data_IF_597799655221
#
_entry.id   IF_597799655221
#
_cell.length_a   1.000
_cell.length_b   1.000
_cell.length_c   1.000
_cell.angle_alpha   90.00
_cell.angle_beta   90.00
_cell.angle_gamma   90.00
#
_symmetry.space_group_name_H-M   'P 1'
#
loop_
_entity.id
_entity.type
_entity.pdbx_description
1 polymer ?
#
# COMPACT_ATOMS: atom_id res chain seq x y z
N UNK A 1 26.27 44.85 73.58
CA UNK A 1 26.40 46.14 72.16
C UNK A 1 27.28 45.69 71.17
N UNK A 2 26.97 45.63 70.19
CA UNK A 2 27.38 46.61 68.67
C UNK A 2 26.87 45.73 67.66
N UNK A 3 26.47 46.24 66.90
CA UNK A 3 25.68 46.00 65.41
C UNK A 3 26.66 45.32 64.05
N UNK A 4 25.72 44.42 63.18
CA UNK A 4 26.13 44.24 62.14
C UNK A 4 25.40 44.58 61.23
N UNK A 5 26.14 45.49 60.69
CA UNK A 5 25.24 46.07 59.06
C UNK A 5 24.93 44.45 58.22
N UNK A 6 23.95 44.13 57.57
CA UNK A 6 23.68 43.43 55.87
C UNK A 6 24.68 43.98 54.96
N UNK A 7 25.23 42.85 54.33
CA UNK A 7 25.73 43.39 52.93
C UNK A 7 24.43 42.44 51.91
N UNK A 8 23.80 43.01 51.27
CA UNK A 8 23.23 42.50 50.15
C UNK A 8 23.94 41.60 48.79
N UNK A 9 24.63 40.69 48.68
CA UNK A 9 25.03 40.14 47.27
C UNK A 9 23.92 39.91 46.54
N UNK A 10 24.01 40.57 45.18
CA UNK A 10 23.49 40.63 44.34
C UNK A 10 23.80 39.30 43.36
N UNK A 11 23.06 38.41 43.42
CA UNK A 11 23.32 37.41 42.08
C UNK A 11 23.24 37.88 40.65
N UNK A 12 23.99 38.04 39.85
CA UNK A 12 23.91 38.14 38.22
C UNK A 12 23.15 36.93 38.00
N UNK A 13 22.21 36.69 37.20
CA UNK A 13 22.17 35.66 36.60
C UNK A 13 22.20 35.57 35.18
N UNK A 14 23.14 35.27 34.88
CA UNK A 14 23.51 35.48 33.16
C UNK A 14 22.73 34.61 32.41
N UNK A 15 21.78 34.75 32.00
CA UNK A 15 21.06 33.26 30.76
C UNK A 15 21.69 34.10 29.57
N UNK A 16 22.02 32.27 29.49
CA UNK A 16 22.59 32.03 28.00
C UNK A 16 21.00 31.96 26.83
N UNK A 17 21.48 32.99 26.26
CA UNK A 17 20.67 32.76 24.88
C UNK A 17 21.00 31.64 24.30
N UNK A 18 20.85 30.29 23.90
CA UNK A 18 21.08 29.46 23.29
C UNK A 18 20.08 29.81 21.83
N UNK A 19 21.06 30.89 21.02
CA UNK A 19 20.11 30.73 19.80
C UNK A 19 20.86 28.91 18.96
N UNK A 20 19.41 28.17 18.63
CA UNK A 20 19.72 27.38 18.03
C UNK A 20 19.43 27.88 16.36
N UNK A 21 20.82 28.04 16.14
CA UNK A 21 20.46 28.52 14.40
C UNK A 21 19.81 27.12 14.01
N UNK A 22 18.70 27.50 13.70
CA UNK A 22 17.54 26.67 12.44
C UNK A 22 18.33 27.06 11.30
N UNK A 23 18.51 25.65 11.10
CA UNK A 23 19.51 25.33 9.21
C UNK A 23 18.40 25.56 8.73
N UNK A 24 18.48 26.65 8.00
CA UNK A 24 17.97 27.44 6.84
C UNK A 24 17.14 26.45 5.80
N UNK A 25 16.45 26.14 5.50
CA UNK A 25 15.89 24.96 4.97
C UNK A 25 16.26 25.26 3.34
N UNK A 26 17.02 24.58 2.74
CA UNK A 26 17.17 24.74 1.25
C UNK A 26 16.09 24.97 0.63
N UNK A 27 15.66 25.99 0.62
CA UNK A 27 14.77 26.97 -0.63
C UNK A 27 15.05 26.81 -2.17
N UNK A 28 14.35 25.34 -2.81
CA UNK A 28 14.54 25.32 -4.11
C UNK A 28 13.28 26.12 -5.22
N UNK A 29 13.77 26.37 -6.08
CA UNK A 29 12.86 26.80 -7.02
C UNK A 29 11.87 26.54 -7.49
N UNK A 30 10.61 27.22 -7.48
CA UNK A 30 9.15 26.24 -7.75
C UNK A 30 8.74 25.62 -8.82
N UNK A 31 8.34 24.97 -9.33
CA UNK A 31 8.45 24.51 -10.13
C UNK A 31 7.48 24.93 -11.48
N UNK A 32 8.14 25.41 -12.40
CA UNK A 32 6.37 26.12 -13.51
C UNK A 32 4.89 25.90 -13.41
N UNK A 33 3.89 26.28 -13.39
CA UNK A 33 2.61 26.20 -13.72
C UNK A 33 2.73 24.50 -14.62
N UNK A 34 2.15 23.62 -14.62
CA UNK A 34 2.27 22.35 -15.89
C UNK A 34 1.50 22.83 -17.47
N UNK A 35 2.19 22.58 -17.91
CA UNK A 35 1.50 23.41 -19.58
C UNK A 35 0.27 22.15 -19.90
N UNK A 36 0.39 21.01 -19.45
CA UNK A 36 -1.08 20.21 -19.89
C UNK A 36 -1.61 20.15 -18.42
N UNK A 37 -2.50 19.71 -18.21
CA UNK A 37 -3.47 19.49 -16.90
C UNK A 37 -4.91 19.14 -17.10
N UNK A 38 -4.26 18.50 -18.28
CA UNK A 38 -6.01 17.45 -19.22
C UNK A 38 -5.43 15.95 -18.23
N UNK A 39 -4.66 15.61 -17.52
CA UNK A 39 -4.51 14.68 -16.85
C UNK A 39 -4.82 14.87 -15.02
N UNK A 40 -4.92 15.78 -14.90
CA UNK A 40 -5.33 16.40 -12.95
C UNK A 40 -6.73 16.31 -12.85
N UNK A 41 -7.21 15.21 -11.86
CA UNK A 41 -8.25 15.42 -11.31
C UNK A 41 -9.07 13.81 -11.60
N UNK A 42 -8.36 13.25 -12.51
CA UNK A 42 -9.14 11.91 -13.10
C UNK A 42 -8.81 10.93 -12.43
N UNK A 43 -9.92 9.75 -12.11
CA UNK A 43 -9.36 8.22 -12.04
C UNK A 43 -9.34 8.40 -10.60
N UNK A 44 -9.41 9.51 -9.65
CA UNK A 44 -8.99 9.21 -7.92
C UNK A 44 -10.15 10.88 -7.53
N UNK A 45 -10.97 10.70 -8.02
CA UNK A 45 -11.73 11.77 -7.23
C UNK A 45 -12.34 11.26 -6.01
N UNK A 46 -12.95 10.21 -5.80
CA UNK A 46 -13.49 9.26 -4.33
C UNK A 46 -12.62 9.89 -3.30
N UNK A 47 -11.36 9.57 -3.58
CA UNK A 47 -10.18 9.52 -2.77
C UNK A 47 -10.37 10.93 -2.12
N UNK A 48 -10.25 12.44 -3.07
CA UNK A 48 -10.33 13.08 -2.99
C UNK A 48 -11.34 13.85 -2.27
N UNK A 49 -12.84 13.75 -2.70
CA UNK A 49 -14.31 13.71 -2.18
C UNK A 49 -14.10 13.13 -0.79
N UNK A 50 -13.57 11.88 -0.48
CA UNK A 50 -13.27 11.47 0.56
C UNK A 50 -12.72 12.68 1.96
N UNK A 51 -11.49 12.71 1.59
CA UNK A 51 -10.79 13.58 2.20
C UNK A 51 -11.24 15.36 2.84
N UNK A 52 -12.00 15.66 1.15
CA UNK A 52 -12.30 17.20 0.90
C UNK A 52 -13.75 17.15 1.93
N UNK A 53 -14.63 16.23 2.03
CA UNK A 53 -15.96 16.60 2.97
C UNK A 53 -15.74 15.68 4.19
N UNK A 54 -14.62 15.24 4.42
CA UNK A 54 -14.35 15.48 5.66
C UNK A 54 -14.60 16.82 6.99
N UNK A 55 -15.03 16.56 7.97
CA UNK A 55 -15.27 17.50 8.75
C UNK A 55 -14.98 17.08 10.37
N UNK A 56 -15.17 18.31 11.10
CA UNK A 56 -14.96 17.95 12.95
C UNK A 56 -15.76 17.38 13.55
N UNK A 57 -17.30 16.77 13.20
CA UNK A 57 -18.12 16.23 13.79
C UNK A 57 -18.51 15.13 12.32
N UNK A 58 -17.51 14.47 11.58
CA UNK A 58 -17.69 13.51 10.49
C UNK A 58 -16.27 12.96 9.80
N UNK A 59 -15.76 12.55 10.24
CA UNK A 59 -14.59 11.84 9.61
C UNK A 59 -14.43 11.40 8.87
N UNK A 60 -13.94 11.30 7.74
CA UNK A 60 -13.43 10.19 6.86
C UNK A 60 -12.26 9.17 6.89
N UNK A 61 -12.69 8.12 7.09
CA UNK A 61 -11.23 7.39 6.85
C UNK A 61 -10.72 6.99 5.34
N UNK A 62 -9.27 7.63 5.12
CA UNK A 62 -8.49 7.71 3.76
C UNK A 62 -7.23 6.90 3.90
N UNK A 63 -7.06 5.35 3.17
CA UNK A 63 -6.42 4.04 3.23
C UNK A 63 -5.14 5.06 1.56
N UNK A 64 -3.96 4.96 2.01
CA UNK A 64 -3.01 5.83 1.29
C UNK A 64 -1.86 4.67 1.19
N UNK A 65 -1.77 3.93 0.16
CA UNK A 65 -0.46 3.03 -0.28
C UNK A 65 0.39 4.15 -1.39
N UNK A 66 1.71 3.97 -0.90
CA UNK A 66 2.63 4.03 -1.37
C UNK A 66 3.51 2.83 -1.80
N UNK A 67 3.33 2.27 -3.41
CA UNK A 67 3.83 1.20 -3.85
C UNK A 67 4.48 1.21 -4.77
N UNK A 68 6.18 0.22 -5.17
CA UNK A 68 6.74 0.46 -5.85
C UNK A 68 8.71 -0.24 -5.36
N UNK A 69 9.46 0.73 -6.10
CA UNK A 69 10.89 0.39 -5.99
C UNK A 69 11.63 1.14 -4.98
N UNK A 70 13.11 1.24 -5.14
CA UNK A 70 13.79 2.33 -4.33
C UNK A 70 13.54 3.51 -4.31
N UNK A 71 12.94 4.76 -5.40
CA UNK A 71 12.57 5.67 -5.74
C UNK A 71 11.18 6.23 -4.92
N UNK A 72 10.32 5.33 -4.90
CA UNK A 72 9.46 5.26 -3.96
C UNK A 72 9.49 4.83 -2.63
N UNK A 73 10.75 4.31 -2.29
CA UNK A 73 11.52 4.04 -0.88
C UNK A 73 11.83 5.15 0.10
N UNK A 74 12.47 6.08 -1.26
CA UNK A 74 13.24 7.13 -0.46
C UNK A 74 12.63 8.12 0.40
N UNK A 75 11.40 7.56 0.48
CA UNK A 75 10.52 8.68 1.60
C UNK A 75 9.55 10.01 1.06
N UNK A 76 10.21 10.47 0.39
CA UNK A 76 9.40 11.84 -0.59
C UNK A 76 8.08 11.88 -0.29
N UNK A 77 7.69 10.66 0.26
CA UNK A 77 5.96 10.20 -0.13
C UNK A 77 5.91 10.82 1.28
N UNK A 78 6.52 11.30 2.94
CA UNK A 78 6.38 11.73 3.51
C UNK A 78 5.90 13.30 3.66
N UNK A 79 6.60 14.08 3.09
CA UNK A 79 6.35 15.29 2.39
C UNK A 79 4.79 15.61 1.71
N UNK A 80 4.32 14.55 0.98
CA UNK A 80 3.01 14.35 0.05
C UNK A 80 2.02 14.08 1.44
N UNK A 81 2.34 13.01 2.47
CA UNK A 81 1.27 13.30 3.76
C UNK A 81 1.19 14.50 4.37
N UNK A 82 2.33 15.14 4.65
CA UNK A 82 1.90 16.27 5.51
C UNK A 82 1.36 17.34 5.60
N UNK A 83 1.73 17.52 3.28
CA UNK A 83 0.43 18.74 2.57
C UNK A 83 -0.81 17.83 2.53
N UNK A 84 -1.10 16.87 2.71
CA UNK A 84 -2.68 16.15 2.70
C UNK A 84 -3.20 16.54 3.93
N UNK A 85 -2.46 16.55 4.68
CA UNK A 85 -2.80 16.47 6.24
C UNK A 85 -3.15 18.29 6.98
N UNK A 86 -2.51 18.88 6.48
CA UNK A 86 -2.15 19.87 6.44
C UNK A 86 -3.75 21.09 5.72
N UNK A 87 -4.01 20.32 4.57
CA UNK A 87 -5.27 20.79 3.29
C UNK A 87 -6.51 20.16 3.71
N UNK A 88 -6.37 18.60 4.47
CA UNK A 88 -7.58 18.18 4.64
C UNK A 88 -7.39 17.87 6.69
N UNK A 89 -7.41 18.47 7.00
CA UNK A 89 -6.86 18.29 8.81
C UNK A 89 -8.51 17.21 9.40
N UNK A 90 -9.37 17.19 8.59
CA UNK A 90 -10.35 16.34 9.74
C UNK A 90 -10.48 15.08 9.04
N UNK A 91 -9.10 14.60 8.22
CA UNK A 91 -9.32 13.65 7.51
C UNK A 91 -8.54 12.69 8.32
N UNK A 92 -9.03 11.85 8.74
CA UNK A 92 -8.35 10.21 9.24
C UNK A 92 -7.30 9.31 8.30
N UNK A 93 -6.66 9.76 7.87
CA UNK A 93 -5.56 9.00 6.83
C UNK A 93 -4.88 7.63 7.68
N UNK A 94 -4.73 6.68 6.63
CA UNK A 94 -3.86 5.64 7.09
C UNK A 94 -2.88 5.74 5.75
N UNK A 95 -1.80 5.88 6.34
CA UNK A 95 -1.23 5.85 5.00
C UNK A 95 0.27 4.59 5.34
N UNK A 96 1.00 4.27 4.43
CA UNK A 96 1.87 3.09 4.30
C UNK A 96 2.63 3.20 3.10
N UNK A 97 3.69 2.68 3.25
CA UNK A 97 4.63 3.09 1.84
C UNK A 97 5.29 1.63 2.40
N UNK A 98 5.10 0.53 1.23
CA UNK A 98 5.65 -0.69 1.32
C UNK A 98 6.18 -0.77 -0.06
N UNK A 99 7.45 -0.06 -0.35
CA UNK A 99 8.26 -0.26 -1.43
C UNK A 99 9.29 -0.80 -0.98
N UNK A 100 9.88 -1.47 -2.63
CA UNK A 100 10.81 -2.63 -2.58
C UNK A 100 11.70 -2.40 -2.96
N UNK A 101 13.30 -1.40 -2.27
CA UNK A 101 14.17 -1.30 -3.41
C UNK A 101 14.97 -2.24 -3.95
N UNK A 102 14.92 -2.32 -5.35
CA UNK A 102 15.18 -2.78 -6.40
C UNK A 102 14.70 -4.32 -6.95
N UNK A 103 13.24 -4.04 -6.39
CA UNK A 103 12.92 -4.42 -6.85
C UNK A 103 11.85 -4.24 -8.35
N UNK A 104 11.81 -4.20 -9.21
CA UNK A 104 11.35 -3.95 -10.27
C UNK A 104 9.96 -5.16 -10.68
N UNK A 105 9.03 -4.66 -11.54
CA UNK A 105 7.79 -5.06 -11.62
C UNK A 105 7.76 -6.46 -11.54
N UNK A 106 8.64 -7.44 -12.13
CA UNK A 106 8.45 -8.82 -12.26
C UNK A 106 8.91 -9.48 -11.02
N UNK A 107 9.06 -8.55 -9.58
CA UNK A 107 8.69 -9.42 -8.63
C UNK A 107 7.78 -8.69 -7.83
N UNK A 108 7.81 -6.98 -8.06
CA UNK A 108 6.58 -6.51 -7.46
C UNK A 108 4.82 -7.33 -7.52
N UNK A 109 4.97 -7.86 -8.58
CA UNK A 109 3.81 -8.56 -9.30
C UNK A 109 3.30 -9.68 -8.08
N UNK A 110 4.26 -10.09 -7.44
CA UNK A 110 4.30 -11.56 -6.52
C UNK A 110 3.85 -11.23 -5.21
N UNK A 111 4.59 -9.67 -4.51
CA UNK A 111 4.92 -9.53 -3.16
C UNK A 111 3.67 -8.63 -3.25
N UNK A 112 2.84 -8.53 -4.27
CA UNK A 112 1.58 -7.47 -3.88
C UNK A 112 0.48 -8.13 -3.49
N UNK A 113 0.68 -9.61 -3.16
CA UNK A 113 -0.37 -10.65 -2.62
C UNK A 113 -0.53 -10.17 -1.45
N UNK A 114 0.59 -10.21 -0.56
CA UNK A 114 0.52 -9.52 1.07
C UNK A 114 0.59 -8.06 1.16
N UNK A 115 1.42 -7.47 0.33
CA UNK A 115 1.19 -5.81 0.52
C UNK A 115 0.07 -5.05 0.81
N UNK A 116 -0.84 -5.52 -1.13
CA UNK A 116 -1.39 -4.23 -1.66
C UNK A 116 -2.90 -4.77 -1.22
N UNK A 117 -2.90 -6.06 -1.00
CA UNK A 117 -4.17 -6.87 -0.96
C UNK A 117 -4.81 -6.66 0.59
N UNK A 118 -3.85 -7.10 1.40
CA UNK A 118 -3.72 -6.92 2.45
C UNK A 118 -4.46 -5.51 3.22
N UNK A 119 -3.50 -4.62 2.68
CA UNK A 119 -3.59 -3.17 2.89
C UNK A 119 -5.09 -2.76 2.63
N UNK A 120 -5.49 -3.10 1.34
CA UNK A 120 -6.64 -2.72 0.64
C UNK A 120 -7.07 -1.13 0.34
N UNK A 121 -6.17 -0.47 -0.56
CA UNK A 121 -5.95 1.02 -0.17
C UNK A 121 -7.14 1.37 -1.00
N UNK A 122 -7.83 3.01 -0.86
CA UNK A 122 -8.51 3.66 -1.29
C UNK A 122 -8.10 4.54 -2.31
N UNK A 123 -6.27 4.43 -1.96
CA UNK A 123 -5.18 5.37 -3.66
C UNK A 123 -4.03 4.47 -3.30
N UNK A 124 -3.81 3.63 -4.52
CA UNK A 124 -2.83 3.67 -4.51
C UNK A 124 -1.53 4.52 -5.34
N UNK A 125 -0.98 5.12 -4.80
CA UNK A 125 0.43 5.49 -5.61
C UNK A 125 1.79 4.82 -6.13
N UNK A 126 1.63 4.92 -6.79
CA UNK A 126 2.48 3.33 -7.77
C UNK A 126 2.92 3.74 -8.90
N UNK A 127 4.50 3.70 -8.48
CA UNK A 127 6.06 3.99 -9.51
C UNK A 127 6.76 2.51 -9.25
N UNK A 128 7.51 1.97 -10.48
CA UNK A 128 8.22 0.95 -10.79
C UNK A 128 8.70 1.19 -12.30
N UNK A 129 9.98 0.71 -12.39
CA UNK A 129 10.44 0.33 -13.44
C UNK A 129 10.48 -1.09 -14.27
N UNK A 130 11.11 -1.85 -14.69
CA UNK A 130 11.24 -3.07 -15.34
C UNK A 130 10.06 -3.76 -16.43
N UNK A 131 9.51 -4.55 -16.39
CA UNK A 131 8.75 -5.66 -17.23
C UNK A 131 7.71 -4.66 -17.39
N UNK A 132 7.08 -4.10 -18.88
CA UNK A 132 5.99 -3.85 -18.86
C UNK A 132 4.35 -4.58 -18.90
N UNK A 133 4.74 -5.80 -19.12
CA UNK A 133 4.06 -6.79 -19.13
C UNK A 133 3.54 -7.12 -17.72
N UNK A 134 4.79 -7.26 -16.71
CA UNK A 134 4.35 -7.06 -15.73
C UNK A 134 3.82 -6.36 -14.34
N UNK A 135 4.18 -4.97 -15.21
CA UNK A 135 3.35 -3.82 -14.95
C UNK A 135 1.83 -3.63 -14.98
N UNK A 136 1.29 -3.73 -16.52
CA UNK A 136 0.18 -4.50 -16.71
C UNK A 136 -0.07 -5.33 -15.40
N UNK A 137 0.18 -6.47 -15.33
CA UNK A 137 -0.48 -7.35 -14.62
C UNK A 137 -0.57 -7.17 -13.06
N UNK A 138 0.41 -6.31 -12.72
CA UNK A 138 -0.01 -5.57 -11.44
C UNK A 138 -1.24 -4.49 -11.71
N UNK A 139 -1.62 -3.75 -12.20
CA UNK A 139 -2.50 -3.13 -12.21
C UNK A 139 -4.00 -4.05 -12.63
N UNK A 140 -3.64 -4.38 -13.69
CA UNK A 140 -4.92 -5.53 -13.74
C UNK A 140 -5.38 -6.38 -12.41
N UNK A 141 -4.67 -7.06 -11.53
CA UNK A 141 -4.60 -7.91 -10.19
C UNK A 141 -5.06 -6.59 -9.34
N UNK A 142 -4.50 -5.74 -9.25
CA UNK A 142 -5.09 -4.46 -8.16
C UNK A 142 -6.02 -4.05 -8.49
N UNK A 143 -6.99 -3.78 -10.10
CA UNK A 143 -8.33 -3.60 -10.49
C UNK A 143 -9.22 -4.74 -10.27
N UNK A 144 -8.82 -6.14 -10.22
CA UNK A 144 -9.81 -7.13 -9.88
C UNK A 144 -9.65 -7.86 -8.62
N UNK A 145 -8.64 -7.27 -7.41
CA UNK A 145 -9.07 -7.42 -6.41
C UNK A 145 -9.63 -5.88 -5.82
N UNK A 146 -9.02 -5.27 -5.57
CA UNK A 146 -9.60 -3.57 -5.17
C UNK A 146 -10.49 -2.86 -5.56
N UNK A 147 -10.83 -2.17 -4.97
CA UNK A 147 -12.01 -0.84 -5.59
C UNK A 147 -10.45 0.27 -5.45
N UNK A 148 -9.71 -0.05 -5.31
CA UNK A 148 -8.69 1.08 -5.13
C UNK A 148 -8.65 2.47 -6.35
N UNK A 149 -8.98 3.74 -6.13
CA UNK A 149 -8.40 4.58 -7.29
C UNK A 149 -6.92 4.71 -7.52
N UNK A 150 -6.07 4.23 -8.43
CA UNK A 150 -4.54 4.31 -8.94
C UNK A 150 -4.14 5.97 -9.48
N UNK A 151 -3.00 5.80 -9.01
CA UNK A 151 -1.96 7.02 -9.78
C UNK A 151 -0.79 5.90 -10.20
N UNK A 152 -0.70 6.08 -11.39
CA UNK A 152 0.75 5.91 -12.23
C UNK A 152 1.56 6.81 -12.32
N UNK A 153 2.65 6.78 -11.53
CA UNK A 153 3.50 7.78 -11.89
C UNK A 153 4.62 7.29 -13.31
N UNK A 154 4.86 8.43 -13.73
CA UNK A 154 5.84 8.32 -14.64
C UNK A 154 6.90 8.37 -13.72
N UNK A 155 8.52 7.37 -14.68
CA UNK A 155 9.69 7.54 -13.86
C UNK A 155 10.00 9.15 -14.08
N UNK A 156 11.09 9.41 -13.10
CA UNK A 156 11.72 10.56 -12.86
C UNK A 156 12.76 10.52 -14.53
N UNK A 157 13.62 11.99 -14.71
CA UNK A 157 14.44 11.67 -15.85
C UNK A 157 15.74 11.60 -15.55
N UNK A 158 16.54 10.36 -15.65
CA UNK A 158 18.00 10.66 -15.47
C UNK A 158 19.08 10.80 -16.13
N UNK A 159 18.49 10.92 -17.76
CA UNK A 159 19.42 11.39 -18.91
C UNK A 159 18.32 11.94 -19.66
N UNK A 160 18.64 13.29 -20.61
CA UNK A 160 17.35 13.61 -21.64
C UNK A 160 16.95 12.94 -21.97
N UNK A 161 15.41 12.45 -22.11
CA UNK A 161 14.81 12.55 -23.16
C UNK A 161 15.15 12.50 -24.71
N UNK A 162 14.45 11.07 -25.20
CA UNK A 162 14.92 11.00 -26.61
C UNK A 162 13.58 10.22 -27.48
N UNK A 163 12.19 11.11 -27.10
CA UNK A 163 10.71 10.82 -27.89
C UNK A 163 11.08 10.30 -29.19
N UNK A 164 11.57 11.21 -29.80
CA UNK A 164 11.72 11.11 -31.44
C UNK A 164 13.25 10.27 -32.00
N UNK A 165 13.98 9.95 -31.16
CA UNK A 165 15.10 8.81 -31.94
C UNK A 165 14.32 7.70 -32.85
N UNK A 166 15.09 8.28 -33.81
CA UNK A 166 15.14 6.97 -35.10
C UNK A 166 15.87 5.85 -34.79
N UNK A 167 15.62 4.33 -35.68
CA UNK A 167 16.17 3.23 -35.47
C UNK A 167 15.78 2.54 -34.78
N UNK A 168 16.64 1.64 -34.19
CA UNK A 168 16.10 0.52 -33.42
C UNK A 168 15.48 1.28 -31.72
N UNK A 169 14.59 1.87 -31.39
CA UNK A 169 14.42 2.17 -30.51
C UNK A 169 14.51 1.67 -28.76
N UNK A 170 14.24 0.17 -29.69
CA UNK A 170 13.61 -0.53 -28.69
C UNK A 170 15.22 -1.56 -27.96
N UNK A 171 16.48 -1.47 -28.54
CA UNK A 171 17.71 -1.95 -27.88
C UNK A 171 18.43 -1.48 -26.93
N UNK A 172 18.24 0.33 -26.97
CA UNK A 172 19.10 0.58 -25.96
C UNK A 172 18.40 0.53 -24.74
N UNK A 173 18.75 1.06 -23.49
CA UNK A 173 18.04 1.18 -22.19
C UNK A 173 17.48 2.64 -22.15
N UNK A 174 18.18 3.72 -22.41
CA UNK A 174 18.16 4.73 -23.03
C UNK A 174 16.09 5.14 -23.76
N UNK A 175 16.35 4.30 -24.16
CA UNK A 175 14.98 4.19 -25.28
C UNK A 175 14.20 3.59 -25.09
N UNK A 176 14.10 2.73 -24.53
CA UNK A 176 13.27 1.76 -23.67
C UNK A 176 12.75 2.48 -22.14
N UNK A 177 13.38 3.24 -21.67
CA UNK A 177 12.45 4.26 -20.54
C UNK A 177 11.52 5.47 -21.40
N UNK A 178 11.99 5.64 -22.32
CA UNK A 178 11.27 6.53 -22.84
C UNK A 178 9.72 5.52 -23.34
N UNK A 179 10.60 4.69 -24.82
CA UNK A 179 8.80 3.76 -24.68
C UNK A 179 8.05 3.85 -23.71
N UNK A 180 8.75 2.97 -22.67
CA UNK A 180 7.95 3.28 -20.99
C UNK A 180 6.77 4.26 -20.83
N UNK A 181 7.66 5.27 -20.13
CA UNK A 181 6.96 6.09 -20.30
C UNK A 181 6.46 6.99 -21.11
N UNK A 182 6.66 7.12 -22.25
CA UNK A 182 5.85 8.22 -23.35
C UNK A 182 4.17 7.28 -23.88
N UNK A 183 5.26 5.95 -24.01
CA UNK A 183 3.16 5.28 -24.47
C UNK A 183 2.91 4.10 -24.09
N UNK A 184 3.87 3.42 -23.34
CA UNK A 184 3.69 2.06 -22.41
C UNK A 184 2.39 2.24 -21.33
N UNK A 185 2.98 2.83 -20.54
CA UNK A 185 2.44 3.72 -19.45
C UNK A 185 1.56 4.43 -19.80
N UNK A 186 1.03 5.49 -20.63
CA UNK A 186 -0.37 5.83 -20.66
C UNK A 186 -1.19 5.19 -21.16
N UNK A 187 -0.65 4.02 -22.30
CA UNK A 187 -1.76 3.19 -22.92
C UNK A 187 -2.10 2.13 -21.67
N UNK A 188 -1.79 1.38 -20.50
CA UNK A 188 -1.91 1.16 -19.67
C UNK A 188 -2.65 2.28 -18.68
N UNK A 189 -2.23 2.91 -18.59
CA UNK A 189 -3.15 3.97 -17.81
C UNK A 189 -4.61 4.27 -18.47
N UNK A 190 -4.98 4.36 -19.68
CA UNK A 190 -5.98 4.29 -20.38
C UNK A 190 -6.98 2.65 -19.97
N UNK A 191 -6.49 2.00 -20.57
CA UNK A 191 -7.03 0.53 -20.33
C UNK A 191 -7.34 0.32 -18.99
N UNK A 192 -7.07 1.07 -17.98
CA UNK A 192 -7.61 0.30 -16.84
C UNK A 192 -8.46 1.42 -15.49
N UNK A 193 -8.41 3.13 -16.52
CA UNK A 193 -9.28 3.85 -15.90
C UNK A 193 -8.31 4.06 -14.81
N UNK A 194 -6.45 4.20 -14.84
CA UNK A 194 -6.17 4.61 -14.05
C UNK A 194 -5.43 6.10 -14.20
N UNK A 195 -5.60 6.86 -12.75
CA UNK A 195 -4.51 8.35 -12.87
C UNK A 195 -3.19 7.88 -13.73
N UNK A 196 -2.99 9.08 -14.14
CA UNK A 196 -1.35 8.89 -15.25
C UNK A 196 -0.66 9.98 -14.83
N UNK A 197 0.13 10.61 -13.78
CA UNK A 197 0.73 11.40 -13.83
C UNK A 197 2.29 11.29 -14.50
N UNK A 198 1.46 12.76 -15.27
CA UNK A 198 2.85 12.89 -16.13
C UNK A 198 4.13 13.86 -15.68
N UNK A 199 4.91 13.25 -14.40
CA UNK A 199 5.65 13.59 -13.81
C UNK A 199 7.16 13.25 -14.58
N UNK A 200 7.61 12.85 -15.66
CA UNK A 200 8.65 12.52 -16.85
C UNK A 200 8.30 14.16 -17.29
N UNK A 201 7.52 14.83 -18.06
CA UNK A 201 7.15 15.64 -18.82
C UNK A 201 7.42 17.19 -17.62
N UNK A 202 7.23 16.71 -16.51
CA UNK A 202 7.23 18.20 -15.83
C UNK A 202 8.33 18.41 -14.87
N UNK A 203 9.56 16.82 -14.52
CA UNK A 203 10.49 17.28 -14.24
C UNK A 203 11.64 17.81 -15.29
N UNK A 204 11.41 17.21 -16.83
CA UNK A 204 11.93 18.30 -17.92
C UNK A 204 11.76 19.25 -17.72
N UNK A 205 10.66 19.90 -18.06
CA UNK A 205 10.28 21.44 -18.20
C UNK A 205 11.16 22.05 -16.87
N UNK A 206 11.08 21.29 -15.52
CA UNK A 206 11.44 22.09 -14.62
C UNK A 206 13.52 22.13 -14.26
N UNK A 207 13.91 20.84 -15.01
CA UNK A 207 15.35 20.96 -15.60
C UNK A 207 15.78 22.10 -16.19
N UNK A 208 15.02 21.94 -17.70
CA UNK A 208 14.82 23.19 -18.59
C UNK A 208 15.22 24.51 -17.61
N UNK A 209 13.91 24.98 -17.46
CA UNK A 209 13.66 26.59 -16.64
C UNK A 209 14.56 26.48 -15.83
N UNK A 210 15.23 25.62 -15.58
CA UNK A 210 16.51 25.77 -14.54
C UNK A 210 17.42 25.82 -14.82
N UNK A 211 18.12 25.27 -16.06
CA UNK A 211 19.18 25.28 -16.38
C UNK A 211 20.00 23.80 -15.81
N UNK A 212 19.25 22.92 -15.43
CA UNK A 212 19.99 22.05 -14.52
C UNK A 212 20.71 20.59 -15.32
N UNK A 213 21.14 20.21 -15.28
CA UNK A 213 21.43 18.70 -16.23
C UNK A 213 20.71 17.60 -15.47
N UNK A 214 20.31 16.78 -16.19
CA UNK A 214 19.56 15.34 -15.42
C UNK A 214 20.23 14.91 -13.88
N UNK A 215 21.57 14.78 -13.96
CA UNK A 215 22.28 14.13 -13.04
C UNK A 215 21.83 15.50 -11.52
N UNK A 216 21.70 16.47 -11.74
CA UNK A 216 21.97 17.52 -10.59
C UNK A 216 21.12 17.31 -9.39
N UNK A 217 19.68 16.41 -10.23
CA UNK A 217 18.68 16.02 -9.24
C UNK A 217 19.05 14.23 -8.40
N UNK A 218 20.14 13.99 -8.83
CA UNK A 218 20.63 12.64 -8.49
C UNK A 218 21.43 12.29 -7.34
N UNK A 219 21.54 11.11 -6.73
CA UNK A 219 22.62 10.98 -5.65
C UNK A 219 23.93 9.90 -6.28
N UNK A 220 23.17 8.97 -7.08
CA UNK A 220 23.64 8.60 -7.93
C UNK A 220 23.38 8.33 -9.57
N UNK A 221 23.45 7.33 -10.96
CA UNK A 221 23.14 7.19 -11.82
C UNK A 221 21.62 7.02 -11.80
N UNK A 222 20.85 6.72 -10.54
CA UNK A 222 19.16 6.55 -10.51
C UNK A 222 18.84 7.27 -9.27
N UNK A 223 18.72 7.02 -7.90
CA UNK A 223 18.38 7.48 -7.03
C UNK A 223 18.30 8.91 -7.13
N UNK A 224 17.55 9.72 -6.09
CA UNK A 224 17.16 11.17 -6.12
C UNK A 224 17.97 11.83 -4.90
N UNK A 225 18.49 12.65 -4.89
CA UNK A 225 19.05 13.97 -4.01
C UNK A 225 17.88 14.04 -3.07
N UNK A 226 18.28 15.60 -2.27
CA UNK A 226 17.28 16.04 -1.16
C UNK A 226 16.76 16.82 -2.44
N UNK A 227 17.23 17.57 -3.74
CA UNK A 227 16.56 18.68 -4.67
C UNK A 227 15.59 17.69 -5.41
N UNK A 228 15.94 16.82 -5.68
CA UNK A 228 14.91 15.25 -6.55
C UNK A 228 13.70 15.20 -5.68
N UNK A 229 14.04 14.82 -4.31
CA UNK A 229 12.71 14.17 -3.44
C UNK A 229 12.13 15.17 -3.48
N UNK A 230 12.78 16.45 -2.87
CA UNK A 230 11.97 17.64 -2.97
C UNK A 230 10.74 17.95 -4.15
N UNK A 231 11.15 17.84 -5.07
CA UNK A 231 10.89 18.13 -6.65
C UNK A 231 9.56 16.99 -6.71
N UNK A 232 10.08 15.93 -6.43
CA UNK A 232 8.95 14.60 -6.29
C UNK A 232 7.47 15.23 -5.98
N UNK A 233 8.33 14.83 -4.54
CA UNK A 233 7.11 15.76 -3.70
C UNK A 233 6.24 16.87 -4.35
N UNK A 234 6.62 18.00 -4.94
CA UNK A 234 5.98 18.93 -5.15
C UNK A 234 4.81 18.69 -6.52
N UNK A 235 5.62 17.60 -7.39
CA UNK A 235 4.95 17.20 -8.60
C UNK A 235 3.54 16.09 -7.94
N UNK A 236 3.65 15.74 -7.06
CA UNK A 236 2.78 15.05 -6.97
C UNK A 236 1.27 15.73 -5.85
N UNK A 237 2.47 16.83 -5.24
CA UNK A 237 1.27 18.22 -4.45
C UNK A 237 0.39 18.02 -5.27
N UNK A 238 0.87 18.64 -6.08
CA UNK A 238 0.29 19.76 -7.40
C UNK A 238 -0.83 19.15 -8.51
N UNK A 239 -0.27 17.34 -8.18
CA UNK A 239 -0.93 17.00 -9.30
C UNK A 239 -2.39 16.24 -8.39
N UNK A 240 -2.21 16.40 -7.15
CA UNK A 240 -3.68 15.76 -6.18
C UNK A 240 -4.62 16.86 -5.89
N UNK A 241 -5.32 17.22 -6.94
CA UNK A 241 -6.53 18.23 -6.79
C UNK A 241 -8.16 17.59 -6.90
N UNK A 242 -8.66 18.16 -6.22
CA UNK A 242 -9.92 18.18 -6.34
C UNK A 242 -10.95 18.49 -7.52
N UNK A 243 -11.72 18.19 -8.16
CA UNK A 243 -12.27 19.05 -9.27
C UNK A 243 -13.63 19.60 -8.18
N UNK A 244 -14.07 20.75 -9.18
CA UNK A 244 -15.47 21.15 -8.62
C UNK A 244 -16.24 20.24 -9.19
N UNK A 245 -16.48 19.72 -10.15
CA UNK A 245 -17.29 18.89 -10.66
C UNK A 245 -16.72 17.31 -10.81
N UNK A 246 -17.32 16.15 -10.52
CA UNK A 246 -16.81 14.95 -10.40
C UNK A 246 -16.96 14.76 -11.93
N UNK A 247 -15.81 14.29 -12.63
CA UNK A 247 -15.71 14.00 -13.77
C UNK A 247 -16.48 12.55 -14.50
N UNK A 248 -17.38 12.48 -14.80
CA UNK A 248 -17.72 11.22 -15.18
C UNK A 248 -17.08 10.33 -15.84
N UNK A 249 -16.75 8.72 -14.65
CA UNK A 249 -15.93 8.26 -14.43
C UNK A 249 -16.60 6.63 -13.72
N UNK A 250 -16.22 5.87 -15.10
CA UNK A 250 -17.17 4.35 -14.46
C UNK A 250 -16.86 3.68 -13.33
N UNK A 251 -15.75 4.22 -13.38
CA UNK A 251 -14.50 3.68 -11.50
C UNK A 251 -15.31 4.14 -10.61
N UNK A 252 -16.16 5.19 -10.40
CA UNK A 252 -16.40 6.13 -8.94
C UNK A 252 -17.29 5.12 -8.40
N UNK A 253 -18.19 4.01 -8.77
CA UNK A 253 -19.08 3.92 -7.85
C UNK A 253 -18.75 2.59 -7.60
N UNK A 254 -17.33 2.16 -7.12
CA UNK A 254 -16.77 1.35 -7.00
C UNK A 254 -16.93 0.79 -5.37
N UNK A 255 -17.38 1.76 -4.34
CA UNK A 255 -17.62 1.53 -2.74
C UNK A 255 -19.23 2.20 -2.53
N UNK A 256 -19.95 1.08 -1.68
CA UNK A 256 -21.48 1.55 -1.81
C UNK A 256 -21.47 1.36 0.01
N UNK A 257 -21.63 2.24 0.58
CA UNK A 257 -22.51 2.44 2.21
C UNK A 257 -23.77 2.28 2.19
N UNK A 258 -24.48 0.99 3.06
CA UNK A 258 -25.74 0.39 3.11
C UNK A 258 -25.71 1.20 4.59
N UNK A 259 -26.68 1.82 5.18
CA UNK A 259 -27.02 2.37 6.46
C UNK A 259 -28.39 1.22 6.92
N UNK A 260 -27.53 0.88 7.99
CA UNK A 260 -28.70 0.53 8.96
C UNK A 260 -30.01 0.84 9.43
N UNK A 261 -31.19 0.54 9.55
CA UNK A 261 -32.09 1.06 9.57
C UNK A 261 -33.03 1.69 8.53
N UNK A 262 -32.18 2.21 7.66
CA UNK A 262 -32.34 3.10 6.50
C UNK A 262 -32.70 1.88 5.29
N UNK A 263 -31.41 1.51 4.36
CA UNK A 263 -31.13 0.87 3.62
C UNK A 263 -31.07 -0.76 3.63
N UNK A 264 -30.74 -1.15 4.68
CA UNK A 264 -31.21 -2.59 5.45
C UNK A 264 -31.54 -2.50 6.79
N UNK A 265 -32.30 -3.66 7.32
CA UNK A 265 -32.97 -3.45 9.06
C UNK A 265 -32.64 -4.78 9.44
N UNK A 266 -32.60 -4.97 10.60
CA UNK A 266 -32.88 -6.15 11.30
C UNK A 266 -34.40 -6.58 11.59
N UNK A 267 -34.60 -8.36 10.96
CA UNK A 267 -35.61 -8.98 11.11
C UNK A 267 -35.61 -9.63 12.45
N UNK A 268 -36.13 -9.46 13.60
CA UNK A 268 -35.56 -10.35 14.47
C UNK A 268 -34.54 -10.37 14.88
N UNK A 269 -33.91 -11.48 15.14
CA UNK A 269 -32.39 -11.34 15.36
C UNK A 269 -31.42 -11.61 14.01
N UNK A 270 -31.94 -11.33 12.70
CA UNK A 270 -31.52 -11.22 11.56
C UNK A 270 -31.05 -10.15 10.53
N UNK A 271 -29.85 -9.38 10.61
CA UNK A 271 -29.86 -8.66 9.01
C UNK A 271 -29.32 -9.22 8.11
N UNK A 272 -29.78 -9.46 6.81
CA UNK A 272 -29.67 -10.34 5.31
C UNK A 272 -29.17 -8.67 4.48
N UNK A 273 -28.04 -8.75 4.02
CA UNK A 273 -27.21 -7.55 2.78
C UNK A 273 -27.33 -8.65 1.71
N UNK A 274 -28.02 -8.86 0.18
CA UNK A 274 -27.31 -8.74 -0.66
C UNK A 274 -26.75 -8.02 -1.36
N UNK A 275 -25.38 -8.31 -1.77
CA UNK A 275 -24.35 -7.76 -2.38
C UNK A 275 -23.22 -7.63 -3.85
N UNK A 276 -22.87 -7.21 -4.33
CA UNK A 276 -22.07 -8.00 -5.17
C UNK A 276 -20.32 -6.85 -4.96
N UNK A 277 -19.82 -7.38 -5.18
CA UNK A 277 -18.12 -7.13 -5.07
C UNK A 277 -17.73 -8.32 -4.44
N UNK A 278 -16.35 -7.92 -3.80
CA UNK A 278 -15.19 -8.68 -3.11
C UNK A 278 -15.14 -8.65 -1.38
N UNK A 279 -15.71 -7.35 -1.08
CA UNK A 279 -15.69 -7.02 0.38
C UNK A 279 -16.50 -6.54 0.91
N UNK A 280 -16.43 -6.76 1.93
CA UNK A 280 -17.76 -6.22 3.21
C UNK A 280 -17.23 -5.67 4.58
N UNK A 281 -17.51 -4.45 4.82
CA UNK A 281 -16.98 -4.04 5.75
C UNK A 281 -17.76 -2.70 7.15
N UNK A 282 -18.07 -3.51 8.05
CA UNK A 282 -19.32 -3.15 9.51
C UNK A 282 -18.27 -1.93 10.08
N UNK A 283 -19.66 -0.79 9.78
CA UNK A 283 -19.56 0.64 10.86
C UNK A 283 -19.76 0.31 12.32
N UNK A 284 -19.20 0.44 13.28
CA UNK A 284 -19.49 0.55 14.25
C UNK A 284 -20.80 1.49 14.37
N UNK A 285 -21.98 1.61 15.53
CA UNK A 285 -22.38 2.84 16.08
C UNK A 285 -22.03 3.29 17.85
N UNK A 286 -21.94 4.39 18.03
CA UNK A 286 -22.10 4.12 19.72
C UNK A 286 -23.30 3.27 19.90
N UNK A 287 -23.90 2.64 21.01
CA UNK A 287 -24.63 1.75 21.82
C UNK A 287 -23.89 0.77 22.45
N UNK A 288 -24.96 -0.04 22.74
CA UNK A 288 -24.96 -1.34 23.23
C UNK A 288 -23.72 -1.84 22.84
N UNK A 289 -23.09 -3.41 23.51
CA UNK A 289 -22.48 -3.91 22.50
C UNK A 289 -23.26 -5.40 22.85
N UNK A 290 -23.73 -5.37 21.86
CA UNK A 290 -24.32 -6.94 20.90
C UNK A 290 -23.34 -7.62 20.04
N UNK A 291 -23.13 -8.88 19.93
CA UNK A 291 -22.46 -9.72 18.53
C UNK A 291 -23.52 -10.50 18.19
N UNK A 292 -22.68 -10.52 17.08
CA UNK A 292 -23.50 -11.50 15.58
C UNK A 292 -22.72 -12.09 15.06
N UNK A 293 -22.99 -13.66 15.00
CA UNK A 293 -22.38 -14.30 13.99
C UNK A 293 -22.12 -13.43 12.21
N UNK A 294 -21.07 -14.15 11.51
CA UNK A 294 -21.28 -13.51 10.81
C UNK A 294 -21.26 -14.50 9.86
N UNK A 295 -21.95 -14.51 8.36
CA UNK A 295 -22.19 -15.50 7.49
C UNK A 295 -22.00 -15.08 5.70
N UNK A 296 -21.30 -15.81 5.21
CA UNK A 296 -21.08 -15.21 3.91
C UNK A 296 -21.81 -16.20 2.89
N UNK A 297 -22.74 -16.49 2.13
CA UNK A 297 -23.45 -17.13 1.30
C UNK A 297 -23.38 -18.80 2.37
N UNK A 298 -24.07 -18.18 3.69
CA UNK A 298 -24.18 -19.45 4.38
C UNK A 298 -23.60 -19.76 5.52
N UNK A 299 -22.22 -19.82 4.73
CA UNK A 299 -20.91 -20.15 5.65
C UNK A 299 -19.59 -19.30 6.47
N UNK A 300 -19.29 -19.66 7.59
CA UNK A 300 -18.48 -18.91 8.02
C UNK A 300 -16.93 -18.22 7.58
N UNK A 301 -17.06 -16.81 7.39
CA UNK A 301 -16.03 -16.33 6.39
C UNK A 301 -14.88 -17.19 7.13
N UNK A 302 -14.06 -17.55 7.79
CA UNK A 302 -13.42 -18.69 8.14
C UNK A 302 -12.80 -20.34 7.49
N UNK A 303 -14.26 -20.08 7.36
CA UNK A 303 -14.49 -21.44 5.99
C UNK A 303 -14.19 -21.40 4.27
N UNK A 304 -13.70 -19.87 4.31
CA UNK A 304 -13.38 -19.09 2.89
C UNK A 304 -12.00 -19.50 2.63
N UNK A 305 -11.80 -20.23 1.73
CA UNK A 305 -9.79 -20.04 2.01
C UNK A 305 -9.07 -18.64 1.26
N UNK A 306 -9.92 -17.73 0.40
CA UNK A 306 -9.62 -16.53 -0.47
C UNK A 306 -9.78 -15.30 0.67
N UNK A 307 -10.33 -15.64 2.09
CA UNK A 307 -10.68 -14.38 2.61
C UNK A 307 -9.15 -14.84 3.51
N UNK A 308 -8.30 -15.74 3.45
CA UNK A 308 -6.83 -15.71 4.12
C UNK A 308 -5.78 -15.06 3.38
N UNK A 309 -4.83 -14.28 4.39
CA UNK A 309 -3.19 -13.83 3.51
C UNK A 309 -2.08 -14.20 4.18
N UNK A 310 -1.10 -14.19 3.71
CA UNK A 310 0.16 -13.94 4.34
C UNK A 310 0.71 -12.31 4.68
N UNK A 311 1.74 -12.41 6.47
CA UNK A 311 2.47 -11.11 6.51
C UNK A 311 3.49 -11.13 5.46
N UNK A 312 3.92 -10.07 4.84
CA UNK A 312 5.63 -10.76 4.34
C UNK A 312 6.31 -11.49 5.13
N UNK A 313 7.05 -12.78 4.18
CA UNK A 313 7.91 -13.22 4.73
C UNK A 313 9.14 -12.39 5.52
N UNK A 314 9.88 -13.17 6.63
CA UNK A 314 10.92 -12.34 6.94
C UNK A 314 12.23 -11.94 5.76
N UNK A 315 12.83 -10.98 6.45
CA UNK A 315 13.78 -10.43 4.79
C UNK A 315 15.10 -11.57 4.84
N UNK A 316 16.00 -11.32 3.78
CA UNK A 316 17.06 -12.04 3.38
C UNK A 316 18.10 -11.59 4.44
N UNK A 317 19.30 -12.31 4.26
CA UNK A 317 20.45 -12.03 5.35
C UNK A 317 21.36 -10.76 4.21
N UNK A 318 21.03 -10.49 3.38
CA UNK A 318 21.84 -9.24 3.11
C UNK A 318 21.29 -8.05 2.76
N UNK A 319 20.26 -7.78 1.98
CA UNK A 319 19.50 -6.62 1.85
C UNK A 319 18.45 -6.24 2.25
N UNK A 320 17.89 -7.84 3.04
CA UNK A 320 16.78 -7.19 3.77
C UNK A 320 15.43 -7.19 3.34
N UNK A 321 15.32 -8.05 1.95
CA UNK A 321 14.31 -8.19 1.59
C UNK A 321 13.63 -9.48 1.93
N UNK A 322 12.05 -9.60 1.62
CA UNK A 322 11.42 -11.00 2.12
C UNK A 322 12.23 -11.79 1.12
N UNK A 323 12.24 -13.15 2.40
CA UNK A 323 12.77 -14.46 1.34
C UNK A 323 11.92 -15.21 0.98
N UNK A 324 11.00 -15.34 1.04
CA UNK A 324 9.71 -15.50 -0.38
C UNK A 324 9.18 -14.64 -0.88
N UNK A 325 8.98 -14.57 -1.69
CA UNK A 325 7.95 -13.51 -2.45
C UNK A 325 6.49 -13.67 -2.57
N UNK A 326 5.94 -14.90 -3.07
CA UNK A 326 5.01 -15.52 -2.85
C UNK A 326 4.79 -16.67 -1.93
N UNK A 327 3.53 -17.38 -1.35
CA UNK A 327 2.95 -17.99 -0.56
C UNK A 327 1.48 -18.80 -1.42
N UNK A 328 1.46 -19.78 -1.80
CA UNK A 328 -0.11 -19.72 -2.38
C UNK A 328 -0.21 -21.26 -1.05
N UNK A 329 -1.36 -21.97 -1.18
CA UNK A 329 -1.90 -22.69 -0.46
C UNK A 329 -2.85 -24.26 -1.83
N UNK A 330 -3.18 -25.70 -1.12
CA UNK A 330 -3.78 -26.32 -1.64
C UNK A 330 -5.17 -26.56 -0.96
N UNK A 331 -4.74 -26.59 0.66
CA UNK A 331 -5.34 -26.84 1.68
C UNK A 331 -5.79 -25.61 2.28
N UNK A 332 -6.75 -24.96 2.85
CA UNK A 332 -7.34 -24.42 3.59
C UNK A 332 -6.10 -23.81 4.67
N UNK A 333 -5.87 -22.08 4.33
CA UNK A 333 -5.22 -22.07 5.57
C UNK A 333 -5.67 -22.49 7.25
N UNK A 334 -4.69 -22.12 8.16
CA UNK A 334 -4.78 -21.99 9.55
C UNK A 334 -4.54 -20.76 10.29
N UNK A 335 -4.59 -19.96 10.91
CA UNK A 335 -4.33 -18.88 11.65
C UNK A 335 -3.22 -19.80 12.21
N UNK A 336 -2.26 -19.30 11.94
CA UNK A 336 -1.08 -19.54 12.33
C UNK A 336 0.62 -18.76 12.30
N UNK A 337 1.47 -19.11 12.50
CA UNK A 337 3.22 -18.66 12.24
C UNK A 337 3.55 -19.51 11.40
N UNK A 338 4.51 -19.52 10.82
CA UNK A 338 5.13 -20.51 9.97
C UNK A 338 6.80 -19.73 10.03
N UNK A 339 7.71 -21.02 10.12
CA UNK A 339 8.96 -20.82 9.95
C UNK A 339 9.25 -21.68 8.72
N UNK A 340 10.13 -21.48 8.03
CA UNK A 340 11.46 -22.05 7.13
C UNK A 340 12.45 -21.99 7.56
N UNK A 341 12.76 -23.00 7.74
CA UNK A 341 14.79 -23.39 8.18
C UNK A 341 15.20 -23.81 7.23
N UNK A 342 16.44 -22.66 6.70
CA UNK A 342 17.03 -22.93 5.32
C UNK A 342 18.55 -23.16 5.69
N UNK A 343 18.87 -24.19 4.99
CA UNK A 343 20.42 -24.59 5.02
C UNK A 343 21.18 -25.36 3.84
N UNK A 344 22.05 -25.28 3.99
CA UNK A 344 23.50 -25.79 2.65
C UNK A 344 23.07 -25.12 1.23
N UNK A 345 23.48 -23.93 1.25
CA UNK A 345 23.28 -22.97 0.35
C UNK A 345 24.62 -22.78 -0.63
N UNK A 346 24.68 -23.22 -1.69
CA UNK A 346 25.19 -23.36 -2.97
C UNK A 346 26.29 -22.03 -3.25
N UNK A 347 26.75 -21.70 -4.00
CA UNK A 347 27.58 -20.77 -3.74
C UNK A 347 26.72 -19.36 -4.66
N UNK A 348 25.77 -20.02 -5.53
CA UNK A 348 24.78 -18.78 -5.72
C UNK A 348 23.70 -18.38 -4.91
N UNK A 349 23.04 -19.49 -3.94
CA UNK A 349 21.81 -19.57 -3.61
C UNK A 349 20.70 -19.83 -4.28
N UNK A 350 20.90 -20.45 -5.09
CA UNK A 350 20.36 -20.87 -5.95
C UNK A 350 19.94 -22.66 -6.12
N UNK A 351 20.31 -23.28 -4.99
CA UNK A 351 20.45 -24.34 -4.16
C UNK A 351 20.40 -24.51 -2.99
N UNK A 352 19.27 -25.07 -2.35
CA UNK A 352 19.31 -25.58 -0.83
C UNK A 352 18.60 -25.95 -0.46
N UNK A 353 18.70 -26.29 1.21
CA UNK A 353 17.16 -27.78 1.54
C UNK A 353 16.87 -26.83 2.57
N UNK A 354 15.16 -26.68 2.68
CA UNK A 354 14.43 -26.11 3.89
C UNK A 354 13.58 -27.13 4.60
N UNK A 355 13.30 -27.16 5.36
CA UNK A 355 12.45 -27.50 6.35
C UNK A 355 11.17 -26.10 7.13
N UNK A 356 9.52 -26.93 6.60
CA UNK A 356 8.46 -26.03 7.45
C UNK A 356 7.88 -26.18 8.72
N UNK A 357 7.82 -25.41 9.32
CA UNK A 357 6.74 -26.05 11.04
C UNK A 357 6.17 -24.77 11.25
N UNK A 358 4.84 -25.26 11.24
CA UNK A 358 3.57 -24.05 11.24
C UNK A 358 3.43 -24.48 12.66
N UNK A 359 2.87 -23.35 13.70
CA UNK A 359 3.41 -23.17 15.05
C UNK A 359 1.48 -24.34 15.93
N UNK A 360 0.87 -24.36 14.94
CA UNK A 360 0.05 -25.01 14.93
C UNK A 360 -0.58 -26.50 14.51
N UNK A 361 0.22 -26.37 13.20
CA UNK A 361 0.34 -27.51 12.20
C UNK A 361 1.55 -28.70 12.91
N UNK A 362 2.81 -27.71 13.36
CA UNK A 362 3.80 -28.66 13.08
C UNK A 362 4.52 -28.71 12.25
N UNK A 363 5.48 -30.04 12.45
CA UNK A 363 6.43 -30.10 11.39
C UNK A 363 5.61 -30.35 9.92
N UNK A 364 5.66 -29.72 8.99
CA UNK A 364 4.94 -30.05 7.58
C UNK A 364 5.86 -30.62 6.49
N UNK A 365 6.66 -30.85 6.57
CA UNK A 365 7.30 -31.36 5.26
C UNK A 365 8.64 -30.42 5.37
N UNK A 366 10.17 -30.84 4.39
CA UNK A 366 10.57 -30.24 3.55
C UNK A 366 11.22 -30.27 2.28
N UNK A 367 11.94 -29.48 1.81
CA UNK A 367 12.27 -29.17 0.63
C UNK A 367 13.32 -28.36 -0.38
N UNK A 368 13.49 -28.44 -1.31
CA UNK A 368 14.35 -27.65 -1.64
C UNK A 368 14.24 -26.56 -2.33
N UNK A 369 15.32 -25.50 -2.64
CA UNK A 369 14.75 -24.35 -3.26
C UNK A 369 14.83 -24.34 -5.06
N UNK A 370 14.97 -25.46 -5.37
CA UNK A 370 14.81 -25.69 -6.67
C UNK A 370 14.18 -26.63 -7.22
N UNK A 371 12.58 -26.83 -6.55
CA UNK A 371 11.70 -27.69 -6.64
C UNK A 371 10.61 -27.51 -5.83
N UNK A 372 9.42 -27.08 -6.41
CA UNK A 372 8.46 -26.40 -6.30
C UNK A 372 7.83 -27.41 -5.14
N UNK A 373 7.81 -26.76 -3.74
CA UNK A 373 7.15 -27.56 -2.64
C UNK A 373 5.89 -26.93 -2.28
N UNK A 374 5.32 -28.25 -1.95
CA UNK A 374 4.01 -28.58 -1.18
C UNK A 374 4.57 -29.43 -0.22
N UNK A 375 3.47 -28.57 1.25
CA UNK A 375 3.27 -29.23 2.64
C UNK A 375 3.42 -30.17 2.81
N UNK A 376 2.98 -31.13 3.20
CA UNK A 376 2.36 -32.55 4.04
C UNK A 376 1.18 -32.46 4.10
N UNK A 377 0.49 -31.09 4.59
CA UNK A 377 -0.87 -30.67 4.79
C UNK A 377 -1.70 -30.02 3.55
N UNK A 378 -0.69 -29.57 2.78
CA UNK A 378 -0.86 -28.34 1.97
C UNK A 378 -1.02 -27.32 1.68
N UNK A 379 -1.23 -26.66 3.23
CA UNK A 379 -1.09 -25.07 3.27
C UNK A 379 0.34 -24.23 2.69
N UNK A 380 0.95 -25.19 2.52
CA UNK A 380 2.03 -24.34 1.96
C UNK A 380 2.58 -24.74 1.00
N UNK A 381 2.49 -23.93 -0.57
CA UNK A 381 2.82 -24.36 -1.82
C UNK A 381 4.17 -23.16 -2.04
N UNK A 382 4.93 -22.73 -2.10
CA UNK A 382 6.38 -22.12 -2.51
C UNK A 382 6.69 -22.62 -3.89
N UNK A 383 7.20 -21.83 -5.13
CA UNK A 383 7.40 -21.82 -6.36
C UNK A 383 8.80 -22.13 -6.34
N UNK A 384 9.54 -22.56 -6.84
CA UNK A 384 11.40 -22.01 -6.56
C UNK A 384 11.57 -20.65 -7.43
N UNK A 385 10.62 -20.05 -8.77
CA UNK A 385 11.10 -18.33 -8.39
C UNK A 385 10.57 -17.54 -7.33
N UNK A 386 10.05 -18.09 -6.43
CA UNK A 386 9.38 -17.32 -5.44
C UNK A 386 10.46 -16.90 -4.12
N UNK A 387 11.80 -17.61 -4.25
CA UNK A 387 12.82 -17.31 -3.67
C UNK A 387 13.39 -16.64 -4.06
N UNK A 388 14.42 -15.58 -2.87
CA UNK A 388 14.83 -14.74 -3.26
C UNK A 388 16.29 -14.67 -2.86
N UNK A 389 16.67 -15.40 -2.20
CA UNK A 389 18.09 -15.72 -2.10
C UNK A 389 19.11 -15.58 -2.86
N UNK A 390 19.00 -16.33 -4.19
CA UNK A 390 19.51 -15.87 -5.11
C UNK A 390 20.15 -14.39 -5.99
N UNK A 391 18.76 -13.65 -5.66
CA UNK A 391 18.59 -12.34 -6.54
C UNK A 391 19.65 -11.81 -5.27
N UNK A 392 18.94 -12.02 -4.21
CA UNK A 392 19.97 -10.95 -2.80
C UNK A 392 21.68 -11.67 -2.41
N UNK A 393 21.69 -12.86 -3.08
CA UNK A 393 23.54 -13.12 -3.13
C UNK A 393 23.81 -12.62 -4.20
N UNK A 394 23.49 -12.05 -5.33
CA UNK A 394 23.95 -11.44 -6.59
C UNK A 394 24.10 -9.84 -6.12
N UNK A 395 23.10 -9.33 -5.57
CA UNK A 395 23.20 -8.26 -5.30
C UNK A 395 23.78 -7.93 -4.17
N UNK A 396 23.90 -8.02 -2.81
CA UNK A 396 24.33 -7.98 -2.00
C UNK A 396 26.00 -8.37 -1.76
N UNK A 397 26.19 -9.34 -2.15
CA UNK A 397 27.31 -10.31 -2.22
C UNK A 397 27.48 -11.18 -0.90
N UNK A 398 26.71 -11.13 0.05
CA UNK A 398 26.74 -11.53 1.52
C UNK A 398 25.46 -13.34 0.71
N UNK A 399 26.72 -14.27 2.14
CA UNK A 399 26.40 -15.69 1.84
C UNK A 399 24.92 -15.54 3.12
N UNK A 400 24.27 -16.36 2.83
CA UNK A 400 23.15 -16.75 3.76
C UNK A 400 23.87 -17.69 4.75
N UNK A 401 23.80 -17.30 5.99
CA UNK A 401 24.62 -18.79 7.16
C UNK A 401 23.14 -19.89 6.97
N UNK A 402 24.06 -20.78 7.50
CA UNK A 402 23.51 -22.48 7.83
C UNK A 402 22.04 -22.04 8.77
N UNK A 403 21.33 -22.35 8.31
CA UNK A 403 19.61 -22.73 9.56
C UNK A 403 19.18 -21.08 9.73
N UNK A 404 19.47 -20.18 8.35
CA UNK A 404 18.37 -19.26 8.13
C UNK A 404 17.12 -18.90 8.26
N UNK A 405 16.11 -18.35 9.22
CA UNK A 405 14.61 -18.76 9.54
C UNK A 405 13.98 -17.28 8.72
N UNK A 406 13.22 -17.80 7.70
CA UNK A 406 12.12 -17.27 6.70
C UNK A 406 11.18 -17.40 8.04
N UNK A 407 10.14 -16.07 8.76
CA UNK A 407 9.02 -16.27 9.30
C UNK A 407 8.08 -16.01 8.36
N UNK A 408 6.50 -15.82 8.61
CA UNK A 408 5.62 -15.29 8.56
C UNK A 408 4.52 -15.38 9.19
N UNK A 409 3.21 -14.99 8.96
CA UNK A 409 2.04 -15.49 9.67
C UNK A 409 0.62 -15.42 8.74
N UNK A 410 0.03 -16.33 9.06
CA UNK A 410 -0.97 -16.20 8.64
C UNK A 410 -2.49 -15.49 8.84
N UNK A 411 -3.04 -14.67 8.15
CA UNK A 411 -3.82 -13.56 8.73
C UNK A 411 -4.53 -14.15 8.17
N UNK A 412 -6.23 -13.27 8.97
CA UNK A 412 -7.36 -13.85 8.49
C UNK A 412 -8.05 -12.46 7.87
N UNK A 413 -8.52 -12.17 6.77
CA UNK A 413 -9.10 -11.01 6.26
C UNK A 413 -10.20 -11.19 6.42
N UNK A 414 -11.22 -11.40 8.31
CA UNK A 414 -12.44 -11.94 8.39
C UNK A 414 -12.97 -11.49 9.73
N UNK A 415 -13.74 -11.70 10.12
CA UNK A 415 -14.09 -12.23 11.07
C UNK A 415 -15.94 -12.75 11.23
N UNK A 416 -15.76 -13.79 12.61
CA UNK A 416 -16.80 -15.12 12.25
C UNK A 416 -17.43 -14.26 13.21
N UNK A 417 -17.38 -13.67 14.45
CA UNK A 417 -18.14 -13.12 15.05
C UNK A 417 -17.70 -11.50 15.53
N UNK A 418 -18.75 -10.73 14.60
CA UNK A 418 -18.92 -9.02 14.81
C UNK A 418 -19.38 -9.11 16.43
N UNK A 419 -18.20 -7.95 17.27
CA UNK A 419 -18.25 -7.53 18.31
C UNK A 419 -17.88 -5.75 17.38
N UNK A 420 -19.33 -4.78 17.77
CA UNK A 420 -18.62 -3.88 17.28
C UNK A 420 -17.45 -2.89 18.76
N UNK A 421 -16.34 -2.40 17.92
CA UNK A 421 -15.29 -1.62 19.03
C UNK A 421 -16.24 -0.39 19.26
N UNK A 422 -15.51 -0.28 20.72
CA UNK A 422 -15.88 0.96 21.28
C UNK A 422 -15.55 2.24 20.45
N UNK A 423 -16.95 3.00 20.35
CA UNK A 423 -16.77 4.27 19.59
C UNK A 423 -16.36 5.64 20.36
N UNK A 424 -15.26 5.68 20.74
CA UNK A 424 -14.56 6.75 21.88
C UNK A 424 -14.91 8.32 21.44
N UNK A 425 -15.07 8.45 20.05
CA UNK A 425 -15.04 9.29 19.23
C UNK A 425 -16.08 8.90 18.43
N UNK A 426 -17.70 10.10 18.44
CA UNK A 426 -18.65 9.68 17.59
C UNK A 426 -18.07 10.13 16.00
N UNK A 427 -17.40 11.40 16.01
CA UNK A 427 -16.87 11.69 14.54
C UNK A 427 -16.22 10.77 13.26
N UNK A 428 -15.58 9.68 14.27
CA UNK A 428 -15.16 8.70 13.78
C UNK A 428 -15.34 7.91 13.55
N UNK A 429 -14.61 6.95 12.12
CA UNK A 429 -15.39 5.59 11.67
C UNK A 429 -14.83 4.52 12.67
N UNK A 430 -14.85 3.23 12.80
CA UNK A 430 -14.73 2.35 13.58
C UNK A 430 -15.23 1.22 12.47
N UNK A 431 -13.97 0.97 11.50
CA UNK A 431 -14.32 -0.07 10.40
C UNK A 431 -13.86 -1.60 11.38
N UNK A 432 -14.95 -2.81 10.84
CA UNK A 432 -14.58 -3.88 11.30
C UNK A 432 -14.90 -5.08 9.77
N UNK A 433 -13.44 -5.44 9.20
CA UNK A 433 -13.59 -6.35 8.49
C UNK A 433 -14.53 -7.65 8.56
N UNK A 434 -15.73 -8.05 7.67
CA UNK A 434 -16.74 -9.41 7.88
C UNK A 434 -16.02 -9.94 6.67
N UNK A 435 -15.73 -9.75 5.83
CA UNK A 435 -15.03 -10.50 4.98
C UNK A 435 -14.39 -10.21 3.50
N UNK A 436 -13.10 -10.26 3.11
CA UNK A 436 -12.66 -9.38 2.20
C UNK A 436 -11.56 -10.49 1.16
N UNK A 437 -11.49 -10.78 0.14
CA UNK A 437 -10.89 -11.07 -1.26
C UNK A 437 -11.45 -12.03 -1.50
N UNK A 438 -13.04 -12.47 -1.22
CA UNK A 438 -14.07 -12.89 -1.88
C UNK A 438 -13.95 -12.93 -3.72
N UNK A 439 -14.47 -13.97 -4.01
CA UNK A 439 -14.82 -13.49 -5.43
C UNK A 439 -15.44 -12.28 -5.70
N UNK A 440 -15.02 -11.76 -6.73
CA UNK A 440 -15.48 -10.79 -7.54
C UNK A 440 -17.13 -11.04 -7.94
N UNK A 441 -18.46 -10.85 -7.03
CA UNK A 441 -19.43 -11.44 -7.33
C UNK A 441 -20.66 -11.03 -6.88
N UNK A 442 -21.68 -11.32 -6.77
CA UNK A 442 -22.93 -12.01 -6.22
C UNK A 442 -22.88 -12.98 -4.65
N UNK A 443 -23.10 -12.24 -3.87
CA UNK A 443 -23.09 -12.62 -2.11
C UNK A 443 -24.54 -12.37 -1.47
N UNK A 444 -24.29 -12.89 -0.24
CA UNK A 444 -25.48 -12.97 0.84
C UNK A 444 -24.43 -12.66 1.74
N UNK A 445 -24.46 -11.56 2.58
CA UNK A 445 -23.91 -11.43 4.16
C UNK A 445 -25.26 -11.64 4.64
N UNK A 446 -25.43 -12.47 5.96
CA UNK A 446 -25.77 -12.51 7.02
C UNK A 446 -25.34 -12.07 8.33
N UNK A 447 -25.78 -11.44 9.27
CA UNK A 447 -25.41 -11.59 11.00
C UNK A 447 -26.88 -11.74 11.62
N UNK A 448 -26.29 -12.49 12.57
CA UNK A 448 -27.10 -13.72 13.30
C UNK A 448 -26.66 -12.75 14.92
N UNK A 449 -27.84 -11.81 15.26
CA UNK A 449 -27.34 -11.84 16.92
C UNK A 449 -27.51 -12.50 17.79
N UNK A 450 -26.40 -12.48 18.56
CA UNK A 450 -26.49 -13.14 19.73
C UNK A 450 -26.36 -12.99 20.75
N UNK A 451 -27.31 -13.59 22.12
CA UNK A 451 -27.18 -13.47 23.29
C UNK A 451 -28.39 -12.39 23.39
N UNK A 452 -29.35 -12.01 22.81
CA UNK A 452 -30.57 -11.72 22.76
C UNK A 452 -30.15 -9.87 22.50
N UNK A 453 -29.29 -9.86 22.22
CA UNK A 453 -28.73 -8.01 21.64
C UNK A 453 -27.84 -7.95 20.47
N UNK A 454 -28.70 -6.91 19.47
CA UNK A 454 -28.18 -6.92 18.17
C UNK A 454 -26.94 -5.67 18.21
N UNK A 455 -25.51 -6.08 17.28
CA UNK A 455 -24.90 -5.49 17.64
C UNK A 455 -24.77 -3.80 17.43
N UNK A 456 -24.61 -2.82 17.64
CA UNK A 456 -24.26 -1.39 17.44
C UNK A 456 -23.59 -1.41 16.45
N UNK A 457 -24.76 -1.16 14.74
CA UNK A 457 -24.16 -1.36 13.58
C UNK A 457 -24.52 -0.08 12.65
N UNK A 458 -23.88 1.04 12.45
CA UNK A 458 -24.06 1.99 11.36
C UNK A 458 -24.74 1.56 10.23
N UNK A 459 -24.03 0.91 9.98
CA UNK A 459 -23.47 0.94 8.06
C UNK A 459 -23.32 -0.68 7.78
N UNK A 460 -22.72 -0.55 6.97
CA UNK A 460 -21.86 -1.70 5.87
C UNK A 460 -21.75 -1.08 4.62
N UNK A 461 -20.02 -1.25 4.56
CA UNK A 461 -19.45 -0.86 3.16
C UNK A 461 -19.02 -2.28 2.34
N UNK A 462 -19.49 -1.97 1.29
CA UNK A 462 -19.46 -3.06 0.28
C UNK A 462 -18.47 -2.30 -1.12
N UNK A 463 -17.57 -3.40 -0.99
CA UNK A 463 -16.24 -2.80 -2.44
C UNK A 463 -16.54 -3.88 -3.49
N UNK A 464 -16.62 -3.05 -4.34
CA UNK A 464 -16.40 -3.86 -5.68
C UNK A 464 -15.45 -3.58 -6.52
N UNK A 465 -14.71 -4.35 -6.97
CA UNK A 465 -13.81 -4.42 -7.86
C UNK A 465 -14.38 -4.11 -9.05
N UNK A 466 -13.31 -3.75 -10.32
CA UNK A 466 -14.19 -3.03 -11.44
C UNK A 466 -14.07 -4.20 -12.38
N UNK A 467 -12.76 -5.16 -11.90
CA UNK A 467 -12.71 -6.23 -13.13
C UNK A 467 -13.28 -7.67 -12.37
N UNK A 468 -13.70 -8.39 -13.26
CA UNK A 468 -13.99 -9.88 -12.60
C UNK A 468 -12.69 -10.89 -12.60
#
# INVERSE_FOLDING_TARGET
MSVVPNGCLALLSLAALTLAAAAAEKSYPAPAAPKDTSAYGKHYQRSMTLMATSTAKRRNTVRILYYGQSIMGQWWSKSVDADLRRRFPNTDFVTKNLALGGFASQYLVRTMHYDVFSFYPDLLVFHVYGSHIEYENIIREVRRRTSAEIIMQSDHANVWPQPKAKGNFWTTQKTWDDKMNYFLLPAIAKKYGCAFQPQRWEWVDYLKANRLEPKALLSDGVHLNEHGKWLMSELLKRFLVRLPEEPDDEWRDLVRTVRVGKDVRWRGDRLKLEFEGNRVVALAAAGAAGTAKVLIDGKKPSELPECYSFTRPSGTPGVGWPGIMKISWKTPPVIEEWTAVCRGFNDKHDDFKFTVTGSVTGPDGEGSGKKKFVSKSGRIVIEPKDWVFAYDRQVSKKRAPDNWKVRWKVIGLFTDTYTPPKVAKAAKEYPTVLASNLANGKHTLELVATGGRKPALRALRVYKPPLK
#
